data_IF_971672378755
#
_entry.id   IF_971672378755
#
_cell.length_a   1.000
_cell.length_b   1.000
_cell.length_c   1.000
_cell.angle_alpha   90.00
_cell.angle_beta   90.00
_cell.angle_gamma   90.00
#
_symmetry.space_group_name_H-M   'P 1'
#
loop_
_entity.id
_entity.type
_entity.pdbx_description
1 polymer ?
#
# COMPACT_ATOMS: atom_id res chain seq x y z
N UNK A 1 0.99 -55.72 48.13
CA UNK A 1 1.41 -57.14 48.51
C UNK A 1 1.51 -57.79 47.44
N UNK A 2 3.38 -58.33 47.70
CA UNK A 2 4.26 -58.77 46.67
C UNK A 2 4.34 -58.47 45.10
N UNK A 3 5.78 -58.36 45.11
CA UNK A 3 7.07 -58.31 44.87
C UNK A 3 7.45 -59.65 43.99
N UNK A 4 7.96 -59.85 43.20
CA UNK A 4 8.93 -60.33 42.73
C UNK A 4 10.48 -59.65 41.49
N UNK A 5 11.38 -59.09 42.55
CA UNK A 5 12.79 -60.28 42.45
C UNK A 5 13.07 -61.01 41.24
N UNK A 6 14.10 -60.19 40.63
CA UNK A 6 15.62 -59.98 40.61
C UNK A 6 16.09 -61.07 40.28
N UNK A 7 17.57 -61.04 40.23
CA UNK A 7 18.81 -61.51 40.07
C UNK A 7 19.40 -61.77 38.67
N UNK A 8 20.39 -62.05 38.33
CA UNK A 8 21.94 -61.29 38.09
C UNK A 8 22.80 -62.29 37.29
N UNK A 9 23.75 -61.49 36.93
CA UNK A 9 25.00 -61.68 36.29
C UNK A 9 25.86 -63.13 35.22
N UNK A 10 26.30 -62.36 34.40
CA UNK A 10 27.14 -62.22 34.54
C UNK A 10 28.69 -62.19 33.41
N UNK A 11 29.24 -61.00 33.54
CA UNK A 11 30.47 -60.56 32.72
C UNK A 11 31.59 -61.20 33.30
N UNK A 12 32.68 -61.95 32.46
CA UNK A 12 33.82 -61.39 32.35
C UNK A 12 34.57 -61.24 30.84
N UNK A 13 34.78 -60.82 30.45
CA UNK A 13 36.74 -60.34 30.39
C UNK A 13 37.28 -61.28 28.92
N UNK A 14 38.42 -60.96 28.36
CA UNK A 14 39.14 -59.54 28.04
C UNK A 14 40.27 -60.24 26.80
N UNK A 15 40.43 -58.79 25.81
CA UNK A 15 42.08 -58.76 25.69
C UNK A 15 42.00 -57.83 24.44
N UNK A 16 41.92 -56.33 24.74
CA UNK A 16 43.48 -56.10 24.84
C UNK A 16 44.27 -55.94 23.24
N UNK A 17 45.00 -54.67 22.52
CA UNK A 17 44.98 -53.77 23.20
C UNK A 17 45.92 -52.83 21.84
N UNK A 18 45.89 -51.28 22.16
CA UNK A 18 46.68 -50.26 21.67
C UNK A 18 45.99 -49.56 20.55
N UNK A 19 46.21 -48.15 20.87
CA UNK A 19 46.49 -47.18 22.07
C UNK A 19 47.28 -45.90 21.30
N UNK A 20 45.95 -44.87 21.80
CA UNK A 20 46.28 -42.78 22.08
C UNK A 20 46.52 -42.81 20.70
N UNK A 21 45.96 -41.44 20.72
CA UNK A 21 45.72 -40.10 21.04
C UNK A 21 44.61 -39.38 20.74
N UNK A 22 44.26 -38.28 21.76
CA UNK A 22 42.90 -37.19 21.52
C UNK A 22 43.07 -36.11 20.19
N UNK A 23 42.83 -35.52 19.37
CA UNK A 23 42.34 -34.03 19.82
C UNK A 23 40.79 -34.07 19.23
N UNK A 24 40.24 -32.72 19.75
CA UNK A 24 39.17 -32.39 20.19
C UNK A 24 37.89 -31.97 19.13
N UNK A 25 36.89 -32.18 18.94
CA UNK A 25 35.54 -31.87 18.55
C UNK A 25 35.36 -29.94 18.12
N UNK A 26 34.71 -29.58 16.93
CA UNK A 26 34.11 -28.66 16.69
C UNK A 26 32.82 -28.70 15.47
N UNK A 27 31.92 -29.19 15.80
CA UNK A 27 30.53 -29.38 14.48
C UNK A 27 30.60 -27.51 14.06
N UNK A 28 30.49 -27.53 12.62
CA UNK A 28 29.81 -26.35 11.69
C UNK A 28 28.03 -26.00 12.19
N UNK A 29 27.91 -24.62 12.12
CA UNK A 29 26.86 -24.20 12.58
C UNK A 29 25.44 -24.34 12.10
N UNK A 30 24.12 -23.98 12.69
CA UNK A 30 22.85 -24.31 11.99
C UNK A 30 22.50 -22.99 11.03
N UNK A 31 23.50 -22.48 10.45
CA UNK A 31 23.08 -21.02 9.33
C UNK A 31 23.20 -21.76 7.98
N UNK A 32 22.87 -22.89 7.42
CA UNK A 32 22.99 -22.64 6.07
C UNK A 32 21.26 -22.99 5.44
N UNK A 33 20.39 -23.99 6.68
CA UNK A 33 19.17 -23.80 5.92
C UNK A 33 18.53 -22.62 6.30
N UNK A 34 18.44 -21.26 7.02
CA UNK A 34 18.25 -20.16 6.70
C UNK A 34 18.13 -19.23 5.70
N UNK A 35 19.70 -19.71 4.77
CA UNK A 35 19.57 -18.69 3.95
C UNK A 35 18.98 -19.21 2.33
N UNK A 36 18.77 -20.78 2.32
CA UNK A 36 17.92 -21.13 1.43
C UNK A 36 16.00 -21.12 1.41
N UNK A 37 16.11 -20.89 2.66
CA UNK A 37 14.68 -20.10 2.40
C UNK A 37 14.43 -19.09 1.78
N UNK A 38 15.42 -17.86 2.16
CA UNK A 38 15.72 -16.71 1.84
C UNK A 38 15.72 -16.22 0.15
N UNK A 39 15.25 -17.74 -0.52
CA UNK A 39 15.55 -17.92 -2.46
C UNK A 39 14.42 -18.13 -2.32
N UNK A 40 12.81 -17.59 -1.58
CA UNK A 40 11.63 -17.36 -2.38
C UNK A 40 12.13 -16.67 -3.31
N UNK A 41 11.64 -16.93 -4.37
CA UNK A 41 12.88 -15.95 -5.62
C UNK A 41 11.47 -14.52 -5.62
N UNK A 42 12.03 -13.39 -4.65
CA UNK A 42 11.72 -12.05 -5.39
C UNK A 42 12.06 -12.06 -6.83
N UNK A 43 11.14 -12.40 -7.55
CA UNK A 43 10.86 -12.03 -9.01
C UNK A 43 11.19 -10.56 -8.93
N UNK A 44 11.92 -10.01 -9.77
CA UNK A 44 11.95 -8.57 -9.58
C UNK A 44 10.74 -7.86 -10.24
N UNK A 45 9.85 -8.92 -11.13
CA UNK A 45 8.21 -8.44 -11.76
C UNK A 45 7.23 -9.00 -10.62
N UNK A 46 7.62 -9.73 -9.87
CA UNK A 46 6.46 -9.67 -8.20
C UNK A 46 6.71 -8.68 -7.50
N UNK A 47 8.26 -8.27 -7.42
CA UNK A 47 8.60 -7.17 -6.34
C UNK A 47 8.24 -5.62 -7.10
N UNK A 48 8.04 -5.74 -8.60
CA UNK A 48 7.75 -4.69 -9.01
C UNK A 48 5.83 -4.64 -9.43
N UNK A 49 6.02 -5.53 -9.04
CA UNK A 49 4.37 -5.76 -9.11
C UNK A 49 3.49 -5.60 -8.00
N UNK A 50 4.33 -5.78 -6.96
CA UNK A 50 4.09 -5.45 -5.50
C UNK A 50 4.26 -3.74 -5.03
N UNK A 51 5.42 -3.73 -5.44
CA UNK A 51 5.90 -2.20 -5.80
C UNK A 51 5.06 -0.76 -6.80
N UNK A 52 4.77 -1.32 -7.29
CA UNK A 52 3.10 -0.90 -8.03
C UNK A 52 1.98 -0.71 -7.75
N UNK A 53 1.44 -1.99 -6.73
CA UNK A 53 0.60 -2.14 -6.64
C UNK A 53 0.80 -1.48 -4.95
N UNK A 54 2.15 -1.27 -4.35
CA UNK A 54 1.90 -0.46 -3.01
C UNK A 54 2.37 0.89 -3.47
N UNK A 55 2.45 1.58 -4.68
CA UNK A 55 2.82 2.73 -4.98
C UNK A 55 1.15 2.97 -5.83
N UNK A 56 0.25 1.94 -6.11
CA UNK A 56 -0.93 2.08 -6.71
C UNK A 56 -1.99 2.47 -5.09
N UNK A 57 -1.78 1.45 -4.55
CA UNK A 57 -2.55 1.28 -2.79
C UNK A 57 -2.07 2.52 -2.27
N UNK A 58 -1.48 3.59 -2.27
CA UNK A 58 -1.00 4.87 -2.20
C UNK A 58 -1.15 6.07 -3.17
N UNK A 59 -1.51 5.74 -4.45
CA UNK A 59 -1.99 6.56 -5.24
C UNK A 59 -3.57 6.68 -5.15
N UNK A 60 -4.31 5.42 -5.03
CA UNK A 60 -5.60 5.47 -4.70
C UNK A 60 -5.68 5.44 -2.66
N UNK A 61 -5.98 6.86 -2.97
CA UNK A 61 -5.87 7.75 -1.82
C UNK A 61 -6.38 6.41 -0.86
N UNK A 62 -6.02 6.01 0.47
CA UNK A 62 -6.57 4.75 1.04
C UNK A 62 -7.48 5.03 1.97
N UNK A 63 -7.59 6.27 2.13
CA UNK A 63 -8.29 7.48 2.68
C UNK A 63 -9.73 7.84 2.03
N UNK A 64 -9.71 8.00 0.73
CA UNK A 64 -10.74 8.47 0.35
C UNK A 64 -11.86 6.69 0.10
N UNK A 65 -11.21 5.81 -0.55
CA UNK A 65 -11.63 5.03 -0.72
C UNK A 65 -11.97 4.07 1.14
N UNK A 66 -11.86 4.08 1.88
CA UNK A 66 -11.76 3.92 3.02
C UNK A 66 -12.99 4.67 3.47
N UNK A 67 -12.87 6.35 3.61
CA UNK A 67 -13.99 6.96 3.38
C UNK A 67 -15.37 6.61 2.74
N UNK A 68 -14.91 6.65 1.55
CA UNK A 68 -16.06 5.58 0.47
C UNK A 68 -16.96 4.87 1.00
N UNK A 69 -15.92 3.74 1.05
CA UNK A 69 -16.88 2.37 1.80
C UNK A 69 -17.19 2.54 3.48
N UNK A 70 -16.66 2.94 4.35
CA UNK A 70 -17.44 3.63 5.66
C UNK A 70 -18.66 4.21 5.20
N UNK A 71 -18.67 5.45 4.62
CA UNK A 71 -19.60 6.41 4.62
C UNK A 71 -20.53 6.28 3.53
N UNK A 72 -20.32 5.09 2.91
CA UNK A 72 -21.44 5.12 1.77
C UNK A 72 -23.15 4.30 2.23
N UNK A 73 -22.80 3.05 2.90
CA UNK A 73 -23.75 2.31 3.62
C UNK A 73 -24.68 3.98 4.58
N UNK A 74 -24.33 4.62 4.89
CA UNK A 74 -24.57 5.18 5.95
C UNK A 74 -25.31 6.51 4.92
N UNK A 75 -24.39 6.65 4.35
CA UNK A 75 -25.28 7.81 3.35
C UNK A 75 -26.75 7.52 2.41
N UNK A 76 -26.70 6.49 1.98
CA UNK A 76 -27.79 5.22 1.06
C UNK A 76 -28.47 5.03 2.03
N UNK A 77 -28.95 4.61 3.08
CA UNK A 77 -29.72 3.94 3.86
C UNK A 77 -29.68 2.11 3.17
N UNK A 78 -28.85 2.05 3.27
CA UNK A 78 -28.48 0.68 2.73
C UNK A 78 -29.43 0.28 1.20
N UNK A 79 -29.06 1.57 0.27
CA UNK A 79 -29.36 0.86 -1.04
C UNK A 79 -31.02 1.43 -1.72
N UNK A 80 -31.99 2.02 -0.50
CA UNK A 80 -33.05 2.88 -0.38
C UNK A 80 -33.14 4.17 -0.71
N UNK A 81 -32.64 4.95 -1.24
CA UNK A 81 -32.71 6.49 -2.26
C UNK A 81 -33.40 7.08 -2.20
N UNK A 82 -34.07 7.82 -1.43
CA UNK A 82 -35.00 8.92 -1.28
C UNK A 82 -34.50 10.16 -2.32
N UNK A 83 -35.19 11.01 -3.10
CA UNK A 83 -34.75 12.07 -2.88
C UNK A 83 -33.24 13.20 -2.42
N UNK A 84 -33.97 13.25 -0.63
CA UNK A 84 -32.58 13.76 -0.71
C UNK A 84 -31.31 12.56 -0.08
N UNK A 85 -31.74 11.38 0.22
CA UNK A 85 -30.35 10.38 0.00
C UNK A 85 -29.37 10.51 -1.61
N UNK A 86 -29.93 10.55 -2.24
CA UNK A 86 -29.63 10.22 -3.57
C UNK A 86 -28.51 11.50 -3.91
N UNK A 87 -29.39 12.90 -3.30
CA UNK A 87 -28.43 14.20 -3.22
C UNK A 87 -27.12 14.34 -2.02
N UNK A 88 -27.33 13.58 -0.96
CA UNK A 88 -26.44 13.61 -0.10
C UNK A 88 -25.38 12.60 -0.70
N UNK A 89 -25.59 11.51 -1.11
CA UNK A 89 -24.68 10.40 -1.58
C UNK A 89 -24.18 11.30 -3.38
N UNK A 90 -24.68 12.15 -3.99
CA UNK A 90 -23.80 12.83 -4.86
C UNK A 90 -22.92 13.93 -4.16
N UNK A 91 -23.22 14.58 -3.31
CA UNK A 91 -22.37 15.32 -2.49
C UNK A 91 -20.93 14.46 -2.28
N UNK A 92 -20.99 13.40 -1.69
CA UNK A 92 -20.15 12.90 -0.89
C UNK A 92 -19.44 12.03 -1.89
N UNK A 93 -20.08 11.53 -3.32
CA UNK A 93 -19.07 11.18 -4.47
C UNK A 93 -18.54 12.50 -4.67
N UNK A 94 -18.84 13.91 -5.05
CA UNK A 94 -18.40 14.86 -5.88
C UNK A 94 -17.49 15.21 -4.60
N UNK A 95 -17.11 15.36 -3.04
CA UNK A 95 -16.26 15.48 -2.09
C UNK A 95 -14.77 14.65 -2.24
N UNK A 96 -15.39 13.29 -2.61
CA UNK A 96 -14.38 12.37 -2.46
C UNK A 96 -13.81 12.34 -4.21
N UNK A 97 -14.66 12.65 -5.23
CA UNK A 97 -13.52 12.86 -6.18
C UNK A 97 -12.66 14.17 -6.33
N UNK A 98 -13.16 15.21 -5.83
CA UNK A 98 -12.36 16.54 -5.09
C UNK A 98 -10.96 16.04 -4.37
N UNK A 99 -11.54 15.34 -3.17
CA UNK A 99 -10.55 14.95 -2.46
C UNK A 99 -9.54 14.11 -3.57
N UNK A 100 -9.71 13.14 -4.28
CA UNK A 100 -9.01 12.00 -5.32
C UNK A 100 -8.01 13.60 -5.78
N UNK A 101 -8.64 14.46 -6.46
CA UNK A 101 -8.11 15.02 -7.47
C UNK A 101 -6.65 16.06 -6.66
N UNK A 102 -7.13 16.19 -5.34
CA UNK A 102 -6.43 17.23 -5.02
C UNK A 102 -5.42 16.63 -4.25
N UNK A 103 -5.56 15.16 -3.77
CA UNK A 103 -4.22 14.47 -3.18
C UNK A 103 -3.48 14.12 -4.22
N UNK A 104 -3.71 13.99 -5.73
CA UNK A 104 -2.61 13.74 -6.85
C UNK A 104 -1.25 14.74 -6.69
N UNK A 105 -1.70 16.45 -5.82
CA UNK A 105 -0.88 17.65 -5.87
C UNK A 105 -0.22 17.41 -4.39
N UNK A 106 -0.45 16.99 -3.84
CA UNK A 106 0.16 16.29 -2.16
C UNK A 106 1.52 15.82 -2.53
N UNK A 107 2.32 16.15 -1.88
CA UNK A 107 3.65 15.69 -1.83
C UNK A 107 4.23 15.58 -0.30
N UNK A 108 5.62 14.89 -0.26
CA UNK A 108 5.90 15.30 1.05
C UNK A 108 7.67 15.42 1.04
N UNK A 109 8.17 15.95 1.87
CA UNK A 109 9.68 17.09 1.93
C UNK A 109 10.11 16.61 3.16
N UNK A 110 11.47 16.02 3.18
CA UNK A 110 12.49 16.01 4.46
C UNK A 110 13.31 17.31 4.37
N UNK A 111 13.06 17.31 5.64
CA UNK A 111 14.14 18.65 6.33
C UNK A 111 15.50 18.38 6.50
N UNK A 112 15.85 19.16 6.76
CA UNK A 112 17.35 19.02 7.28
C UNK A 112 17.54 18.61 8.77
N UNK A 113 16.44 18.70 9.27
CA UNK A 113 15.96 17.64 11.06
C UNK A 113 15.96 16.59 10.64
N UNK A 114 15.94 15.62 9.41
CA UNK A 114 15.17 14.65 9.27
C UNK A 114 14.10 14.24 9.22
N UNK A 115 13.48 14.91 9.61
CA UNK A 115 11.33 14.90 9.44
C UNK A 115 10.71 15.65 8.49
N UNK A 116 9.77 14.84 8.16
CA UNK A 116 9.14 14.81 6.78
C UNK A 116 7.62 15.34 7.11
N UNK A 117 7.71 16.32 6.40
CA UNK A 117 6.33 17.67 6.19
C UNK A 117 5.62 17.01 5.32
N UNK A 118 4.77 17.33 4.94
CA UNK A 118 3.22 17.33 3.64
C UNK A 118 2.89 18.68 2.85
N UNK A 119 2.84 18.82 1.74
CA UNK A 119 2.77 20.14 1.44
C UNK A 119 1.88 19.82 0.06
N UNK A 120 1.57 20.81 -0.50
CA UNK A 120 0.51 21.10 -1.42
C UNK A 120 0.99 21.99 -2.84
N UNK A 121 1.07 21.11 -4.25
CA UNK A 121 1.75 21.61 -4.94
C UNK A 121 1.72 22.69 -5.81
N UNK A 122 2.66 23.89 -5.80
CA UNK A 122 2.06 25.18 -6.26
C UNK A 122 2.42 25.61 -7.72
N UNK A 123 2.21 26.51 -8.78
CA UNK A 123 3.25 26.76 -9.87
C UNK A 123 4.68 27.07 -9.60
N UNK A 124 4.72 27.55 -8.57
CA UNK A 124 6.27 28.05 -8.06
C UNK A 124 7.03 27.33 -7.16
N UNK A 125 6.51 26.14 -6.77
CA UNK A 125 7.24 25.38 -5.61
C UNK A 125 6.04 24.59 -4.62
N UNK A 126 6.85 24.07 -3.72
CA UNK A 126 5.32 23.25 -2.65
C UNK A 126 5.31 24.52 -1.68
N UNK A 127 3.72 24.36 -0.89
CA UNK A 127 3.44 24.70 0.19
C UNK A 127 3.16 24.30 1.23
N UNK A 128 4.47 24.07 2.15
CA UNK A 128 3.87 23.21 3.30
C UNK A 128 3.10 23.25 4.77
N UNK A 129 2.07 22.50 4.98
CA UNK A 129 1.46 22.77 6.08
C UNK A 129 1.56 23.27 7.68
N UNK A 130 2.72 22.66 7.73
CA UNK A 130 2.90 22.55 9.32
C UNK A 130 4.32 22.79 9.54
N UNK A 131 4.76 23.68 8.75
CA UNK A 131 6.40 23.97 9.47
C UNK A 131 6.44 24.90 10.50
N UNK A 132 7.09 24.74 11.26
CA UNK A 132 7.80 25.29 12.32
C UNK A 132 8.04 26.94 12.11
N UNK A 133 9.04 27.25 10.74
CA UNK A 133 9.88 28.53 10.53
C UNK A 133 9.20 29.03 9.75
N UNK A 134 8.58 29.85 9.31
CA UNK A 134 7.66 30.39 8.46
C UNK A 134 9.22 31.23 7.44
N UNK A 135 9.99 31.26 7.74
CA UNK A 135 11.39 31.68 6.45
C UNK A 135 11.94 30.80 5.87
N UNK A 136 10.89 29.23 5.92
CA UNK A 136 11.73 27.93 5.36
C UNK A 136 12.92 27.50 5.63
N UNK A 137 13.68 27.99 6.65
CA UNK A 137 15.01 28.04 6.73
C UNK A 137 15.60 26.36 7.14
N UNK A 138 16.11 25.65 6.61
CA UNK A 138 16.25 24.21 6.52
C UNK A 138 15.41 23.34 5.86
N UNK A 139 14.75 23.79 4.65
CA UNK A 139 13.78 23.09 3.98
C UNK A 139 14.39 22.97 2.68
N UNK A 140 14.60 21.63 1.85
CA UNK A 140 15.24 22.02 0.08
C UNK A 140 14.17 22.87 -0.24
N UNK A 141 15.12 22.67 -1.33
CA UNK A 141 14.39 24.23 -2.61
C UNK A 141 13.00 23.28 -2.75
N UNK A 142 12.01 24.07 -2.77
CA UNK A 142 10.94 23.70 -3.21
C UNK A 142 9.98 24.20 -4.19
N UNK A 143 11.07 24.89 -4.99
CA UNK A 143 11.09 25.38 -6.92
C UNK A 143 11.13 24.30 -7.10
N UNK A 144 11.99 23.00 -7.23
CA UNK A 144 11.65 21.48 -7.34
C UNK A 144 10.48 20.70 -7.60
N UNK A 145 9.62 21.28 -6.59
CA UNK A 145 8.37 20.06 -6.17
C UNK A 145 7.16 20.69 -6.73
N UNK A 146 7.59 22.05 -7.59
CA UNK A 146 6.72 22.90 -8.66
C UNK A 146 5.46 21.79 -9.17
N UNK A 147 4.21 22.05 -9.72
CA UNK A 147 3.78 21.16 -10.46
C UNK A 147 3.92 20.94 -12.08
N UNK A 148 4.03 19.72 -12.27
CA UNK A 148 3.99 19.44 -13.35
C UNK A 148 3.17 18.88 -14.39
N UNK A 149 3.10 19.10 -15.94
CA UNK A 149 1.81 18.55 -16.64
C UNK A 149 1.29 17.02 -16.16
N UNK A 150 2.54 16.25 -16.15
CA UNK A 150 1.90 14.99 -15.10
C UNK A 150 1.73 14.59 -14.11
N UNK A 151 1.40 15.65 -13.35
CA UNK A 151 0.31 15.89 -11.92
C UNK A 151 -0.98 16.02 -12.34
N UNK A 152 -1.09 16.80 -13.55
CA UNK A 152 -2.40 16.76 -13.94
C UNK A 152 -3.33 15.34 -14.36
N UNK A 153 -2.43 14.94 -15.65
CA UNK A 153 -2.86 13.79 -16.24
C UNK A 153 -2.97 12.76 -15.03
N UNK A 154 -2.22 12.36 -13.99
CA UNK A 154 -2.56 11.53 -12.42
C UNK A 154 -3.62 12.26 -12.10
N UNK A 155 -3.48 13.52 -11.46
CA UNK A 155 -5.28 13.78 -10.92
C UNK A 155 -6.46 13.34 -11.46
N UNK A 156 -6.36 13.28 -12.99
CA UNK A 156 -7.84 13.27 -13.72
C UNK A 156 -8.14 11.84 -13.76
N UNK A 157 -6.57 10.96 -13.63
CA UNK A 157 -6.67 9.66 -13.56
C UNK A 157 -7.53 9.27 -13.19
N UNK A 158 -7.33 9.86 -11.52
CA UNK A 158 -7.62 9.07 -10.30
C UNK A 158 -8.90 9.44 -9.95
N UNK A 159 -9.32 10.66 -10.29
CA UNK A 159 -10.82 10.72 -10.80
C UNK A 159 -11.68 9.36 -11.55
N UNK A 160 -11.14 9.55 -12.90
CA UNK A 160 -12.03 8.26 -13.29
C UNK A 160 -11.72 6.62 -12.53
N UNK A 161 -10.69 6.50 -11.96
CA UNK A 161 -10.48 5.54 -11.10
C UNK A 161 -11.45 5.50 -10.04
N UNK A 162 -11.16 6.63 -9.36
CA UNK A 162 -12.62 6.85 -8.42
C UNK A 162 -13.61 6.15 -8.79
N UNK A 163 -14.43 6.97 -9.92
CA UNK A 163 -15.52 7.02 -10.80
C UNK A 163 -15.75 5.12 -10.88
N UNK A 164 -15.11 4.73 -11.33
CA UNK A 164 -15.14 2.90 -11.61
C UNK A 164 -15.20 2.52 -10.68
N UNK A 165 -14.74 2.94 -9.50
CA UNK A 165 -15.15 2.38 -8.02
C UNK A 165 -16.59 2.60 -7.90
N UNK A 166 -16.89 3.84 -8.21
CA UNK A 166 -18.07 4.03 -7.40
C UNK A 166 -18.90 3.63 -8.28
N UNK A 167 -18.83 3.32 -9.98
CA UNK A 167 -19.65 2.57 -10.66
C UNK A 167 -19.84 1.35 -10.38
N UNK A 168 -18.62 0.15 -9.28
CA UNK A 168 -18.96 -1.03 -9.22
C UNK A 168 -19.58 -0.85 -8.07
N UNK A 169 -19.85 0.07 -6.98
CA UNK A 169 -20.40 0.01 -5.58
C UNK A 169 -21.96 -0.30 -5.61
N UNK A 170 -22.67 -1.44 -5.18
CA UNK A 170 -23.62 -2.15 -5.27
C UNK A 170 -24.76 -1.13 -4.68
N UNK A 171 -24.55 -0.50 -3.70
CA UNK A 171 -25.09 0.97 -3.22
C UNK A 171 -25.09 1.97 -3.91
N UNK A 172 -24.48 2.49 -4.52
CA UNK A 172 -24.39 3.51 -5.26
C UNK A 172 -25.20 3.68 -6.64
N UNK A 173 -24.80 2.70 -7.05
CA UNK A 173 -25.36 2.22 -8.70
C UNK A 173 -27.22 1.64 -8.43
N UNK A 174 -27.39 0.94 -7.43
CA UNK A 174 -28.97 0.72 -6.76
C UNK A 174 -29.68 2.25 -6.51
N UNK A 175 -28.80 3.43 -5.67
CA UNK A 175 -29.32 4.61 -5.42
C UNK A 175 -29.64 5.48 -6.99
N UNK A 176 -28.40 5.69 -7.56
CA UNK A 176 -28.43 5.69 -8.70
C UNK A 176 -29.62 5.66 -10.38
N UNK A 177 -29.61 4.65 -9.83
CA UNK A 177 -30.10 3.29 -11.06
C UNK A 177 -30.70 2.30 -10.68
N UNK A 178 -32.01 2.52 -9.74
CA UNK A 178 -32.72 1.29 -8.72
C UNK A 178 -33.32 0.01 -9.95
N UNK A 179 -33.81 0.24 -11.18
CA UNK A 179 -33.86 -0.33 -12.12
C UNK A 179 -33.63 -0.05 -13.23
N UNK A 180 -31.98 -0.39 -13.32
CA UNK A 180 -31.45 -0.39 -14.69
C UNK A 180 -31.67 -0.96 -15.95
N UNK A 181 -32.43 -0.78 -17.07
CA UNK A 181 -32.39 -1.21 -18.23
C UNK A 181 -31.10 -2.54 -19.04
N UNK A 182 -31.90 -3.02 -19.37
CA UNK A 182 -30.87 -4.13 -19.92
C UNK A 182 -29.27 -3.36 -20.46
N UNK A 183 -30.11 -2.30 -21.63
CA UNK A 183 -28.86 -1.56 -22.03
C UNK A 183 -27.99 -1.14 -21.00
N UNK A 184 -28.06 -0.34 -19.95
CA UNK A 184 -27.79 -0.14 -18.88
C UNK A 184 -27.09 -0.49 -17.79
N UNK A 185 -27.37 -2.03 -17.58
CA UNK A 185 -26.59 -3.26 -16.52
C UNK A 185 -25.32 -3.07 -16.78
N UNK A 186 -25.59 -4.04 -18.99
CA UNK A 186 -24.50 -3.73 -20.01
C UNK A 186 -23.15 -2.70 -19.71
N UNK A 187 -23.52 -0.90 -19.57
CA UNK A 187 -22.93 -0.65 -19.45
C UNK A 187 -22.04 -0.41 -18.15
N UNK A 188 -22.86 -0.46 -17.01
CA UNK A 188 -22.15 -0.48 -15.81
C UNK A 188 -21.31 -1.50 -15.29
N UNK A 189 -21.60 -2.75 -16.17
CA UNK A 189 -20.61 -4.08 -15.86
C UNK A 189 -19.43 -3.73 -16.78
N UNK A 190 -19.16 -3.06 -17.98
CA UNK A 190 -18.46 -3.00 -19.19
C UNK A 190 -17.36 -2.04 -18.65
N UNK A 191 -17.97 -0.62 -18.40
CA UNK A 191 -17.02 0.76 -18.35
C UNK A 191 -15.90 0.69 -16.88
N UNK A 192 -16.78 -0.10 -15.71
CA UNK A 192 -15.47 -0.21 -15.05
C UNK A 192 -14.50 -0.66 -15.01
N UNK A 193 -14.73 -1.96 -15.89
CA UNK A 193 -13.24 -2.63 -16.49
C UNK A 193 -12.10 -1.71 -17.41
N UNK A 194 -13.40 -1.72 -18.15
CA UNK A 194 -11.96 -0.75 -19.39
C UNK A 194 -11.59 0.58 -19.15
N UNK A 195 -12.14 1.15 -17.79
CA UNK A 195 -11.15 2.49 -17.53
C UNK A 195 -10.18 2.01 -16.53
N UNK A 196 -10.42 0.93 -15.83
CA UNK A 196 -9.61 0.03 -14.91
C UNK A 196 -8.16 -0.36 -15.89
N UNK A 197 -8.32 -0.80 -17.02
CA UNK A 197 -7.20 -1.37 -17.96
C UNK A 197 -6.84 -0.14 -18.76
N UNK A 198 -7.11 0.94 -19.04
CA UNK A 198 -6.43 2.17 -19.76
C UNK A 198 -5.65 2.94 -18.43
N UNK A 199 -6.60 3.24 -17.39
CA UNK A 199 -5.99 3.43 -16.54
C UNK A 199 -4.90 3.27 -15.67
N UNK A 200 -5.13 1.88 -15.80
CA UNK A 200 -3.57 0.94 -15.33
C UNK A 200 -2.43 0.93 -16.30
N UNK A 201 -2.88 1.05 -17.53
CA UNK A 201 -2.03 1.27 -18.86
C UNK A 201 -1.22 2.60 -18.35
N UNK A 202 -1.78 3.80 -18.42
CA UNK A 202 -1.86 5.36 -18.22
C UNK A 202 -0.84 5.84 -16.85
N UNK A 203 -1.32 4.72 -16.13
CA UNK A 203 -0.25 5.00 -14.49
C UNK A 203 1.31 4.16 -14.90
N UNK A 204 1.38 2.84 -15.58
CA UNK A 204 2.28 2.23 -15.83
C UNK A 204 3.17 3.25 -17.00
N UNK A 205 2.91 3.62 -18.02
CA UNK A 205 3.53 4.73 -19.17
C UNK A 205 3.78 6.17 -18.15
N UNK A 206 3.01 6.53 -17.11
CA UNK A 206 3.60 7.88 -16.33
C UNK A 206 3.10 7.40 -15.28
N UNK A 207 4.31 6.90 -14.62
CA UNK A 207 4.30 6.85 -13.48
C UNK A 207 4.81 8.40 -12.53
N UNK A 208 3.57 7.66 -11.06
CA UNK A 208 3.78 9.13 -10.60
C UNK A 208 5.21 9.16 -9.79
N UNK A 209 5.66 10.68 -9.49
CA UNK A 209 6.59 11.27 -9.28
C UNK A 209 6.85 11.21 -7.61
N UNK A 210 5.73 11.47 -7.64
CA UNK A 210 5.32 12.06 -5.89
C UNK A 210 5.24 11.57 -4.73
N UNK A 211 6.12 11.47 -4.01
CA UNK A 211 5.95 10.67 -2.58
C UNK A 211 4.88 11.02 -1.32
N UNK A 212 3.30 10.28 -2.16
CA UNK A 212 2.15 11.12 -1.11
C UNK A 212 2.25 10.40 0.37
N UNK A 213 1.36 10.71 0.98
CA UNK A 213 1.36 10.06 2.45
C UNK A 213 1.24 8.34 1.88
N UNK A 214 1.92 8.15 3.00
CA UNK A 214 1.91 6.24 2.74
C UNK A 214 3.06 5.82 2.21
N UNK A 215 4.07 6.57 1.68
CA UNK A 215 5.71 5.96 1.56
C UNK A 215 6.80 5.92 2.04
N UNK A 216 7.41 5.27 2.09
CA UNK A 216 8.21 4.79 3.37
C UNK A 216 9.43 5.68 3.02
N UNK A 217 9.70 6.43 4.48
CA UNK A 217 10.46 7.45 4.75
C UNK A 217 11.64 6.74 4.88
N UNK A 218 12.32 6.61 4.03
CA UNK A 218 13.98 5.53 3.92
C UNK A 218 14.75 6.57 5.17
N UNK A 219 14.50 5.98 6.40
CA UNK A 219 15.45 6.52 7.56
C UNK A 219 17.16 6.47 7.05
N UNK A 220 17.62 7.80 6.54
CA UNK A 220 18.75 7.75 6.31
C UNK A 220 19.66 7.43 8.07
N UNK A 221 19.76 6.33 8.65
CA UNK A 221 20.25 6.16 9.80
C UNK A 221 21.83 6.79 9.07
N UNK A 222 21.82 8.17 9.82
CA UNK A 222 23.30 8.75 9.41
C UNK A 222 23.87 8.19 11.21
N UNK A 223 25.07 7.04 10.36
CA UNK A 223 26.12 6.84 11.52
C UNK A 223 26.89 8.02 11.06
N UNK A 224 26.84 9.21 12.28
CA UNK A 224 28.38 9.74 12.95
C UNK A 224 28.34 9.77 14.37
#
# INVERSE_FOLDING_TARGET
MSSASSLTQRNPITSQVNGAEQEQSESPPPQEQLRRQRSISQHPAVSQTLTSAANLANLLPTGTLLAFQLLMPVFTSNGSCDYPTRVLTAILLTLLSISCFLSSFTDSVKAEDGNVYYGFATKKGMWVFDYPDPSGLGLPDLSKYRMRIVDWIHAVLSVFVFGAVALRDKNAVTCFYPAPEQGTKKVLDIVPMGVGVICGMLFLVFPARRHGIGYPVTGDGGRR
#
